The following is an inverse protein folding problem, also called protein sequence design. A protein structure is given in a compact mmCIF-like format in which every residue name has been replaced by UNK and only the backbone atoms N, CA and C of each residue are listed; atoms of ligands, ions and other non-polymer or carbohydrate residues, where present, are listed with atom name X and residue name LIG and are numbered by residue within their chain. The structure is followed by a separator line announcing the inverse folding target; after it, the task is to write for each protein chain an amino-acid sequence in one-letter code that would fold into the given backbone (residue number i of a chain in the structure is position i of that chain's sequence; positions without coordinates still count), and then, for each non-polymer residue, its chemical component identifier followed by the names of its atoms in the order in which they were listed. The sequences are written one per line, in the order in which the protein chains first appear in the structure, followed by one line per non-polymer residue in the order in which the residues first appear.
data_IF_347028473924
#
_entry.id   IF_347028473924
#
_cell.length_a   1.000
_cell.length_b   1.000
_cell.length_c   1.000
_cell.angle_alpha   90.00
_cell.angle_beta   90.00
_cell.angle_gamma   90.00
#
_symmetry.space_group_name_H-M   'P 1'
#
loop_
_entity.id
_entity.type
_entity.pdbx_description
1 polymer ?
#
# COMPACT_ATOMS: atom_id res chain seq x y z
N UNK A 1 -7.24 4.57 -14.40
CA UNK A 1 -6.94 3.11 -14.12
C UNK A 1 -8.56 2.56 -13.88
N UNK A 2 -8.79 1.82 -13.83
CA UNK A 2 -9.94 1.46 -13.25
C UNK A 2 -9.93 0.36 -12.45
N UNK A 3 -9.24 -0.72 -11.81
CA UNK A 3 -9.53 -1.21 -11.43
C UNK A 3 -8.86 -1.37 -9.72
N UNK A 4 -8.42 -0.35 -9.57
CA UNK A 4 -7.80 -0.37 -7.69
C UNK A 4 -8.89 -0.92 -6.91
N UNK A 5 -8.02 -0.98 -5.63
CA UNK A 5 -8.77 -1.40 -4.69
C UNK A 5 -9.99 -0.32 -4.14
N UNK A 6 -11.41 -1.16 -3.47
CA UNK A 6 -12.04 -0.53 -2.89
C UNK A 6 -12.04 -0.40 -1.43
N UNK A 7 -11.08 -1.08 -0.91
CA UNK A 7 -10.54 -1.52 1.12
C UNK A 7 -9.50 -0.54 0.89
N UNK A 8 -9.28 0.91 -0.08
CA UNK A 8 -8.49 1.99 0.20
C UNK A 8 -9.18 3.34 0.24
N UNK A 9 -8.85 4.18 1.65
CA UNK A 9 -10.19 5.00 1.56
C UNK A 9 -8.84 6.69 0.88
N UNK A 10 -9.73 6.87 0.13
CA UNK A 10 -8.92 8.02 -1.32
C UNK A 10 -9.87 9.33 -1.33
N UNK A 11 -9.11 10.31 -0.68
CA UNK A 11 -9.70 11.53 -0.74
C UNK A 11 -9.84 11.93 -2.77
N UNK A 12 -10.69 13.45 -2.60
CA UNK A 12 -10.54 13.70 -3.96
C UNK A 12 -9.25 14.35 -4.56
N UNK A 13 -8.46 14.83 -3.84
CA UNK A 13 -7.52 14.81 -4.50
C UNK A 13 -6.42 14.42 -4.64
N UNK A 14 -6.60 13.02 -3.96
CA UNK A 14 -5.36 12.36 -4.29
C UNK A 14 -5.71 11.05 -5.72
N UNK A 15 -7.42 11.41 -6.21
CA UNK A 15 -7.76 10.39 -7.32
C UNK A 15 -6.99 11.03 -8.64
N UNK A 16 -6.59 11.79 -8.92
CA UNK A 16 -5.81 12.23 -9.76
C UNK A 16 -4.17 11.74 -9.91
N UNK A 17 -3.77 11.23 -8.65
CA UNK A 17 -2.36 10.75 -8.18
C UNK A 17 -2.26 9.12 -8.50
N UNK A 18 -3.63 8.58 -8.00
CA UNK A 18 -3.29 7.34 -7.86
C UNK A 18 -3.20 6.51 -8.60
N UNK A 19 -2.90 6.90 -9.71
CA UNK A 19 -2.21 5.20 -10.93
C UNK A 19 -1.10 5.71 -10.22
N UNK A 20 -0.44 6.94 -10.76
CA UNK A 20 0.82 7.00 -10.23
C UNK A 20 1.04 6.44 -8.64
N UNK A 21 0.82 6.77 -7.92
CA UNK A 21 0.83 6.10 -6.85
C UNK A 21 1.09 4.61 -6.46
N UNK A 22 -0.43 3.78 -7.20
CA UNK A 22 -0.03 2.52 -7.42
C UNK A 22 0.59 1.59 -8.06
N UNK A 23 1.34 2.30 -8.91
CA UNK A 23 2.26 2.30 -9.77
C UNK A 23 3.76 2.35 -8.80
N UNK A 24 3.92 2.83 -8.25
CA UNK A 24 4.91 2.67 -7.15
C UNK A 24 4.85 1.97 -5.80
N UNK A 25 4.10 1.60 -5.18
CA UNK A 25 3.43 0.69 -4.40
C UNK A 25 3.67 -1.02 -4.88
N UNK A 26 3.55 -1.11 -6.00
CA UNK A 26 3.61 -2.40 -6.55
C UNK A 26 5.02 -2.50 -6.88
N UNK A 27 6.44 -1.51 -6.25
CA UNK A 27 7.47 -1.87 -6.53
C UNK A 27 7.89 -2.13 -5.43
N UNK A 28 7.75 -1.89 -3.96
CA UNK A 28 7.67 -2.00 -2.76
C UNK A 28 6.96 -3.63 -1.86
N UNK A 29 7.87 -3.98 -1.69
CA UNK A 29 7.91 -5.66 -1.16
C UNK A 29 8.33 -6.06 -0.10
N UNK A 30 7.30 -6.52 0.58
CA UNK A 30 6.89 -7.47 1.77
C UNK A 30 8.50 -8.58 1.16
N UNK A 31 9.68 -8.44 2.53
CA UNK A 31 10.10 -9.14 2.12
C UNK A 31 10.56 -10.88 2.79
N UNK A 32 9.38 -10.75 3.41
CA UNK A 32 8.85 -12.50 4.15
C UNK A 32 8.23 -13.20 3.18
N UNK A 33 7.03 -12.42 2.17
CA UNK A 33 6.02 -12.70 1.48
C UNK A 33 6.09 -12.73 0.24
N UNK A 34 7.24 -11.75 -0.59
CA UNK A 34 7.80 -11.40 -1.38
C UNK A 34 6.79 -10.76 -2.14
N UNK A 35 5.48 -10.13 -1.83
CA UNK A 35 4.63 -9.34 -2.80
C UNK A 35 4.25 -8.32 -2.56
N UNK A 36 4.06 -7.38 -3.32
CA UNK A 36 4.40 -5.94 -3.78
C UNK A 36 2.88 -5.49 -2.05
N UNK A 37 3.08 -4.37 -1.97
CA UNK A 37 2.21 -3.88 -0.48
C UNK A 37 0.75 -3.70 -1.04
N UNK A 38 0.89 -3.17 -2.84
CA UNK A 38 -0.53 -2.63 -3.02
C UNK A 38 -1.28 -4.45 -3.09
N UNK A 39 -0.77 -5.41 -3.49
CA UNK A 39 -1.69 -6.72 -3.69
C UNK A 39 -1.79 -7.19 -2.48
N UNK A 40 -0.96 -6.96 -1.38
CA UNK A 40 -0.91 -7.70 -0.20
C UNK A 40 -2.21 -6.90 0.46
N UNK A 41 -2.73 -5.67 0.18
CA UNK A 41 -3.25 -5.05 0.74
C UNK A 41 -2.98 -4.36 2.02
N UNK A 42 -1.92 -3.88 2.04
CA UNK A 42 -1.23 -3.05 3.16
C UNK A 42 -1.89 -1.52 3.34
N UNK A 43 -2.13 -0.97 2.50
CA UNK A 43 -2.16 0.19 2.01
C UNK A 43 -3.73 0.26 3.24
N UNK A 44 -4.36 1.35 3.65
CA UNK A 44 -5.88 1.38 4.30
C UNK A 44 -6.24 2.87 3.77
N UNK A 45 -5.18 3.72 3.58
CA UNK A 45 -5.88 5.20 3.40
C UNK A 45 -5.03 5.96 2.46
N UNK A 46 -5.39 6.91 1.92
CA UNK A 46 -4.44 7.93 0.58
C UNK A 46 -5.16 9.22 0.79
N UNK A 47 -4.49 10.17 1.68
CA UNK A 47 -4.98 11.43 1.64
C UNK A 47 -3.67 12.72 1.03
N UNK A 48 -4.39 13.28 -0.47
CA UNK A 48 -3.62 14.38 -0.24
C UNK A 48 -4.36 15.76 -0.55
N UNK A 49 -3.53 16.70 0.22
CA UNK A 49 -4.36 18.28 0.30
C UNK A 49 -3.75 19.38 -0.56
N UNK A 50 -4.49 20.36 0.02
CA UNK A 50 -4.17 21.27 -1.34
C UNK A 50 -2.25 21.77 -1.56
N UNK A 51 -1.44 21.50 -0.45
CA UNK A 51 -0.08 21.58 -0.50
C UNK A 51 0.79 20.44 -1.10
N UNK A 52 -0.11 19.64 -1.58
CA UNK A 52 0.79 18.37 -2.29
C UNK A 52 1.17 17.23 -1.01
N UNK A 53 0.38 17.48 0.12
CA UNK A 53 1.27 16.90 1.30
C UNK A 53 0.24 15.28 1.37
N UNK A 54 1.01 14.27 1.07
CA UNK A 54 0.24 13.20 1.03
C UNK A 54 0.61 12.51 2.84
N UNK A 55 -0.71 12.22 3.09
CA UNK A 55 -1.08 11.30 4.25
C UNK A 55 -0.83 9.80 3.75
N UNK A 56 -0.31 9.19 4.38
CA UNK A 56 -0.50 7.36 3.68
C UNK A 56 -0.84 6.65 5.13
N UNK A 57 -1.75 6.06 4.96
CA UNK A 57 -1.70 5.02 6.37
C UNK A 57 -1.99 3.86 5.60
N UNK A 58 -0.77 2.74 6.41
CA UNK A 58 -0.98 1.54 5.89
C UNK A 58 -0.58 0.64 7.51
N UNK A 59 -0.63 -0.56 7.12
CA UNK A 59 -0.25 -1.80 7.93
C UNK A 59 1.00 -2.85 7.40
N UNK A 60 1.59 -3.56 8.64
CA UNK A 60 2.15 -5.07 8.24
C UNK A 60 1.53 -6.10 8.26
N UNK A 61 1.97 -7.38 7.60
CA UNK A 61 1.80 -8.29 7.90
C UNK A 61 1.84 -9.41 9.46
N UNK A 62 2.87 -8.55 10.05
CA UNK A 62 3.43 -9.47 11.12
C UNK A 62 3.91 -8.10 12.09
N UNK A 63 3.78 -7.85 13.20
CA UNK A 63 4.57 -7.01 13.72
C UNK A 63 5.83 -7.14 14.39
N UNK A 64 6.44 -8.31 14.01
CA UNK A 64 7.84 -9.07 14.30
C UNK A 64 8.40 -8.71 12.87
N UNK A 65 8.35 -8.01 12.09
CA UNK A 65 9.23 -8.36 10.49
C UNK A 65 10.81 -7.69 10.59
N UNK A 66 10.25 -6.34 11.14
CA UNK A 66 11.79 -5.66 11.48
C UNK A 66 11.41 -4.31 10.05
N UNK A 67 10.50 -4.78 9.23
CA UNK A 67 10.26 -4.17 8.32
C UNK A 67 9.65 -2.71 8.19
N UNK A 68 9.25 -2.31 9.79
CA UNK A 68 8.18 -1.24 10.16
C UNK A 68 9.77 -0.15 10.37
N UNK A 69 10.72 -0.18 10.16
CA UNK A 69 11.80 0.49 10.07
C UNK A 69 12.16 1.50 8.69
N UNK A 70 12.28 0.11 7.74
CA UNK A 70 12.66 0.90 6.21
C UNK A 70 11.78 0.69 5.37
N UNK A 71 10.42 0.05 5.55
CA UNK A 71 9.43 0.39 4.49
C UNK A 71 9.02 1.98 4.52
N UNK A 72 8.71 2.32 5.71
CA UNK A 72 8.03 3.94 5.49
C UNK A 72 9.05 4.77 5.20
N UNK A 73 10.05 4.70 5.40
CA UNK A 73 11.21 5.93 4.19
C UNK A 73 11.02 4.96 2.87
N UNK A 74 11.19 4.01 2.51
CA UNK A 74 11.02 3.62 0.89
C UNK A 74 10.07 3.88 0.53
N UNK A 75 8.65 3.68 1.26
CA UNK A 75 7.39 4.30 0.65
C UNK A 75 7.60 5.86 -0.16
N UNK A 76 8.00 6.58 1.18
CA UNK A 76 7.88 8.36 1.29
C UNK A 76 8.81 8.70 0.16
N UNK A 77 9.99 7.89 -0.24
CA UNK A 77 10.69 8.32 -1.25
C UNK A 77 10.34 8.00 -2.34
N UNK A 78 9.34 6.93 -2.66
CA UNK A 78 8.69 6.82 -3.64
C UNK A 78 7.54 7.65 -4.37
N UNK A 79 6.83 7.92 -3.10
CA UNK A 79 5.50 8.67 -3.34
C UNK A 79 6.34 10.29 -3.65
N UNK A 80 7.50 10.76 -2.85
CA UNK A 80 8.16 12.22 -3.11
C UNK A 80 8.25 12.43 -4.71
N UNK A 81 8.69 10.63 -5.46
CA UNK A 81 9.66 11.53 -6.44
C UNK A 81 8.00 11.46 -7.65
N UNK A 82 6.63 11.20 -7.04
CA UNK A 82 5.63 11.58 -8.16
C UNK A 82 5.41 13.50 -8.14
N UNK A 83 5.54 14.03 -9.26
CA UNK A 83 5.48 15.36 -9.62
C UNK A 83 3.94 15.33 -8.62
N UNK A 84 4.31 16.38 -8.21
CA UNK A 84 2.80 17.30 -7.51
C UNK A 84 2.40 16.62 -6.10
N UNK A 85 3.18 15.82 -5.51
CA UNK A 85 3.40 15.02 -4.52
C UNK A 85 4.54 15.99 -3.52
N UNK A 86 4.33 17.18 -2.49
CA UNK A 86 5.62 17.78 -1.84
C UNK A 86 6.33 17.08 -0.61
N UNK A 87 5.58 16.33 0.09
CA UNK A 87 5.98 15.58 1.46
C UNK A 87 4.94 14.92 1.39
N UNK A 88 5.52 14.03 2.42
CA UNK A 88 4.83 12.18 2.71
C UNK A 88 4.86 11.91 4.17
N UNK A 89 3.70 12.21 5.01
CA UNK A 89 3.81 11.45 6.24
C UNK A 89 3.12 10.05 6.23
N UNK A 90 3.73 8.48 6.57
CA UNK A 90 3.48 7.26 6.59
C UNK A 90 3.16 7.16 7.70
N UNK A 91 2.12 6.89 8.20
CA UNK A 91 1.85 6.69 9.50
C UNK A 91 1.00 5.15 9.36
N UNK A 92 1.47 4.21 10.33
CA UNK A 92 1.11 2.72 10.14
C UNK A 92 0.04 2.26 11.56
N UNK A 93 -0.36 1.66 11.14
CA UNK A 93 -1.61 1.13 12.00
C UNK A 93 -1.47 -0.52 12.16
N UNK A 94 -2.35 -1.08 13.31
CA UNK A 94 -2.72 -2.35 13.18
C UNK A 94 -4.46 -3.35 13.80
N UNK A 95 -4.56 -1.38 13.58
CA UNK A 95 -6.38 -1.85 13.46
C UNK A 95 -6.81 -1.30 12.56
N UNK A 96 -7.64 -2.04 11.28
CA UNK A 96 -7.79 -3.15 11.46
C UNK A 96 -6.34 -4.53 11.69
N UNK A 97 -6.44 -5.25 12.04
CA UNK A 97 -5.37 -6.30 12.07
C UNK A 97 -5.49 -6.59 10.21
N UNK A 98 -3.87 -6.66 9.75
CA UNK A 98 -4.10 -7.34 8.19
C UNK A 98 -4.61 -8.74 8.35
N UNK A 99 -5.17 -9.01 7.36
CA UNK A 99 -6.01 -10.58 7.23
C UNK A 99 -5.51 -11.31 6.11
N UNK A 100 -5.12 -12.48 5.72
CA UNK A 100 -4.55 -13.03 4.66
C UNK A 100 -5.87 -13.01 3.37
N UNK A 101 -7.24 -12.68 3.85
CA UNK A 101 -8.32 -12.14 2.65
C UNK A 101 -7.95 -10.71 1.85
N UNK A 102 -7.07 -9.85 2.56
CA UNK A 102 -6.76 -8.70 1.84
C UNK A 102 -5.83 -8.91 0.59
N UNK A 103 -5.24 -10.25 0.45
CA UNK A 103 -4.34 -10.41 -0.52
C UNK A 103 -5.53 -10.58 -1.74
N UNK A 104 -5.07 -9.43 -3.19
CA UNK A 104 -5.41 -9.72 -4.14
C UNK A 104 -5.45 -10.98 -5.10
N UNK A 105 -6.15 -11.11 -5.45
CA UNK A 105 -6.62 -12.11 -6.40
C UNK A 105 -5.64 -12.59 -7.59
N UNK A 106 -4.58 -11.44 -8.08
CA UNK A 106 -3.45 -11.42 -8.61
C UNK A 106 -2.25 -12.06 -7.53
N UNK A 107 -2.46 -11.29 -6.52
CA UNK A 107 -1.19 -11.74 -5.32
C UNK A 107 -1.47 -13.45 -4.99
N UNK A 108 -2.45 -13.96 -4.87
CA UNK A 108 -2.64 -15.16 -4.34
C UNK A 108 -2.06 -15.79 -5.49
N UNK A 109 -2.30 -15.78 -6.68
CA UNK A 109 -1.93 -16.89 -7.84
C UNK A 109 -0.38 -16.23 -7.68
N UNK A 110 0.54 -15.22 -7.96
CA UNK A 110 1.22 -14.88 -7.64
C UNK A 110 2.20 -15.64 -6.68
N UNK A 111 1.25 -15.84 -5.51
CA UNK A 111 2.51 -16.38 -4.43
C UNK A 111 2.16 -18.16 -4.21
N UNK A 112 1.09 -18.58 -5.06
CA UNK A 112 1.00 -20.08 -4.77
C UNK A 112 0.26 -20.19 -4.34
N UNK A 113 -0.83 -19.41 -3.65
CA UNK A 113 -1.87 -19.75 -3.30
C UNK A 113 -2.98 -19.53 -3.80
N UNK A 114 -4.49 -20.73 -3.70
CA UNK A 114 -5.38 -20.81 -4.58
C UNK A 114 -6.26 -19.48 -4.72
N UNK A 115 -7.16 -19.56 -5.30
CA UNK A 115 -7.58 -17.93 -5.57
C UNK A 115 -8.96 -17.70 -4.21
N UNK A 116 -9.26 -19.61 -3.95
CA UNK A 116 -10.51 -19.76 -3.78
C UNK A 116 -9.74 -19.65 -1.92
N UNK A 117 -8.59 -19.48 -1.24
CA UNK A 117 -7.98 -19.20 -0.19
C UNK A 117 -8.21 -20.41 0.46
N UNK A 118 -8.61 -21.29 0.01
CA UNK A 118 -8.40 -22.86 0.61
C UNK A 118 -7.40 -23.61 -0.01
N UNK A 119 -7.08 -24.01 0.34
CA UNK A 119 -5.74 -24.75 0.04
C UNK A 119 -4.89 -24.76 0.04
#
# INVERSE_FOLDING_TARGET
MKNFRNDIKINDLAQPFLEQIIKQMTTVFDPEIELDIYNLGLIYEINIDENGHCYFLMTFTDTGCGCEETMPYEISEKLKAIDGINSVKVETTYSPVWKMTRISRYGRIAIGISPRGGK
#
